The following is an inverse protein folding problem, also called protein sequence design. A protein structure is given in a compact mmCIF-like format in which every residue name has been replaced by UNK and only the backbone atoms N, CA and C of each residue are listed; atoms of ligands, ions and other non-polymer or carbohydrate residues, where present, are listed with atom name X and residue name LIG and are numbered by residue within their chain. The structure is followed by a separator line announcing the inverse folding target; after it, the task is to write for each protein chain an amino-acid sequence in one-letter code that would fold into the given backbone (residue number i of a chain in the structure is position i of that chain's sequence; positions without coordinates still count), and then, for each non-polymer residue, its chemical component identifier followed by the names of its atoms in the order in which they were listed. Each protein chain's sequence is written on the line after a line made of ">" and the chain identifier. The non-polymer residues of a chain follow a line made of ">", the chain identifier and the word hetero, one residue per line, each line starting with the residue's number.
data_IF_794500399440
#
_entry.id   IF_794500399440
#
_cell.length_a   1.000
_cell.length_b   1.000
_cell.length_c   1.000
_cell.angle_alpha   90.00
_cell.angle_beta   90.00
_cell.angle_gamma   90.00
#
_symmetry.space_group_name_H-M   'P 1'
#
loop_
_entity.id
_entity.type
_entity.pdbx_description
1 polymer ?
#
# COMPACT_ATOMS: atom_id res chain seq x y z
N UNK A 1 -24.08 -6.90 -0.14
CA UNK A 1 -23.45 -7.88 0.21
C UNK A 1 -21.86 -8.08 -0.38
N UNK A 2 -20.81 -8.08 -0.10
CA UNK A 2 -19.68 -7.72 -0.24
C UNK A 2 -19.43 -9.44 -0.92
N UNK A 3 -18.60 -9.23 -1.80
CA UNK A 3 -17.91 -11.03 -1.75
C UNK A 3 -16.73 -11.31 -0.76
N UNK A 4 -16.89 -12.60 -0.26
CA UNK A 4 -15.79 -12.84 0.32
C UNK A 4 -14.88 -12.99 -0.32
N UNK A 5 -13.72 -12.28 -0.31
CA UNK A 5 -12.11 -12.52 -0.77
C UNK A 5 -12.08 -14.33 -0.07
N UNK A 6 -11.27 -14.80 -1.67
CA UNK A 6 -10.84 -16.36 -1.16
C UNK A 6 -9.64 -16.32 -0.19
N UNK A 7 -9.66 -17.10 0.69
CA UNK A 7 -8.60 -17.74 1.73
C UNK A 7 -7.15 -17.79 0.88
N UNK A 8 -6.25 -16.51 1.54
CA UNK A 8 -4.71 -17.04 1.12
C UNK A 8 -3.62 -18.18 1.55
N UNK A 9 -3.51 -19.31 0.99
CA UNK A 9 -2.78 -20.37 1.38
C UNK A 9 -1.36 -20.12 2.01
N UNK A 10 -0.97 -18.64 2.99
CA UNK A 10 0.31 -18.84 2.65
C UNK A 10 0.30 -18.47 4.28
N UNK A 11 -1.07 -18.64 4.71
CA UNK A 11 -1.27 -18.30 6.44
C UNK A 11 -1.83 -20.17 7.34
N UNK A 12 -0.60 -19.84 8.12
CA UNK A 12 -0.84 -21.58 8.56
C UNK A 12 -1.94 -21.92 9.50
N UNK A 13 -3.15 -20.46 9.82
CA UNK A 13 -4.00 -20.96 10.92
C UNK A 13 -5.13 -20.24 10.35
N UNK A 14 -5.58 -20.58 8.71
CA UNK A 14 -6.83 -19.87 8.10
C UNK A 14 -7.57 -18.62 9.05
N UNK A 15 -6.71 -17.48 9.50
CA UNK A 15 -7.17 -16.40 9.79
C UNK A 15 -7.02 -15.24 8.99
N UNK A 16 -8.11 -14.69 8.35
CA UNK A 16 -7.45 -13.30 7.44
C UNK A 16 -6.43 -12.69 8.47
N UNK A 17 -5.52 -12.13 7.56
CA UNK A 17 -4.43 -11.18 8.36
C UNK A 17 -4.73 -10.17 8.96
N UNK A 18 -5.77 -9.56 8.75
CA UNK A 18 -6.78 -8.77 9.40
C UNK A 18 -7.48 -9.05 10.14
N UNK A 19 -8.22 -10.14 10.69
CA UNK A 19 -9.16 -10.39 11.46
C UNK A 19 -8.78 -9.44 12.46
N UNK A 20 -7.95 -9.22 13.36
CA UNK A 20 -7.86 -7.82 14.54
C UNK A 20 -7.71 -6.46 14.09
N UNK A 21 -7.92 -6.28 13.15
CA UNK A 21 -8.23 -4.87 12.91
C UNK A 21 -9.21 -4.29 12.55
N UNK A 22 -10.13 -4.05 13.75
CA UNK A 22 -11.35 -3.56 14.07
C UNK A 22 -11.39 -1.89 13.84
N UNK A 23 -12.46 -1.60 13.22
CA UNK A 23 -12.23 -0.01 13.51
C UNK A 23 -11.88 0.81 14.63
N UNK A 24 -12.42 -0.04 15.76
CA UNK A 24 -11.74 0.52 17.31
C UNK A 24 -10.48 0.57 16.92
N UNK A 25 -9.31 -0.70 16.79
CA UNK A 25 -8.18 -0.51 16.70
C UNK A 25 -7.36 0.35 15.62
N UNK A 26 -8.66 0.80 14.89
CA UNK A 26 -7.73 1.95 14.09
C UNK A 26 -7.45 3.23 14.69
N UNK A 27 -8.30 3.23 15.40
CA UNK A 27 -8.87 4.55 15.99
C UNK A 27 -8.17 4.78 17.24
N UNK A 28 -7.37 3.42 17.91
CA UNK A 28 -6.79 3.44 18.61
C UNK A 28 -4.98 4.06 18.56
N UNK A 29 -4.95 3.19 16.99
CA UNK A 29 -4.12 3.08 16.30
C UNK A 29 -3.68 5.01 16.10
N UNK A 30 -4.72 5.40 15.59
CA UNK A 30 -4.52 6.74 15.28
C UNK A 30 -4.28 7.42 17.19
N UNK A 31 -4.92 7.67 17.58
CA UNK A 31 -4.66 7.81 18.86
C UNK A 31 -3.28 7.86 19.58
N UNK A 32 -2.62 6.62 19.69
CA UNK A 32 -1.48 6.32 19.51
C UNK A 32 -0.12 7.45 19.33
N UNK A 33 -0.82 7.96 18.05
CA UNK A 33 0.28 9.07 17.23
C UNK A 33 -0.48 10.49 17.73
N UNK A 34 -1.34 10.67 18.38
CA UNK A 34 -1.57 11.99 18.49
C UNK A 34 -2.44 12.36 17.91
N UNK A 35 -3.21 11.33 17.51
CA UNK A 35 -4.31 11.74 16.28
C UNK A 35 -6.06 11.20 16.76
N UNK A 36 -6.65 11.68 17.04
CA UNK A 36 -7.75 11.47 17.71
C UNK A 36 -8.80 11.95 16.61
N UNK A 37 -9.32 10.54 16.36
CA UNK A 37 -10.59 10.35 15.30
C UNK A 37 -11.71 10.71 15.62
N UNK A 38 -12.84 11.37 15.40
CA UNK A 38 -14.36 11.57 15.62
C UNK A 38 -15.36 10.24 15.76
N UNK A 39 -14.64 9.44 14.99
CA UNK A 39 -15.31 7.89 14.72
C UNK A 39 -15.64 7.69 13.73
N UNK A 40 -15.51 8.64 12.58
CA UNK A 40 -15.69 8.60 11.33
C UNK A 40 -14.67 7.55 10.52
N UNK A 41 -15.17 6.65 10.13
CA UNK A 41 -14.50 5.78 9.29
C UNK A 41 -14.69 5.26 8.06
N UNK A 42 -13.70 5.45 6.96
CA UNK A 42 -13.91 4.79 5.79
C UNK A 42 -13.75 3.89 5.36
N UNK A 43 -13.19 2.82 4.95
CA UNK A 43 -12.57 1.71 3.81
C UNK A 43 -12.47 2.22 2.62
N UNK A 44 -10.79 2.29 2.84
CA UNK A 44 -10.98 2.83 1.04
C UNK A 44 -10.56 1.43 0.46
N UNK A 45 -10.72 1.57 -1.14
CA UNK A 45 -10.38 0.45 -1.90
C UNK A 45 -8.85 -0.19 -2.02
N UNK A 46 -8.37 -1.19 -1.46
CA UNK A 46 -6.82 -1.51 -1.24
C UNK A 46 -6.64 -3.21 -1.77
N UNK A 47 -6.06 -3.52 -2.29
CA UNK A 47 -5.68 -4.49 -2.68
C UNK A 47 -4.71 -5.95 -1.47
N UNK A 48 -3.81 -4.85 -1.29
CA UNK A 48 -2.55 -6.03 0.13
C UNK A 48 -3.10 -5.25 1.06
N UNK A 49 -2.97 -4.13 1.44
CA UNK A 49 -3.40 -3.26 2.74
C UNK A 49 -4.35 -3.13 3.04
N UNK A 50 -4.67 -2.64 4.39
CA UNK A 50 -6.08 -2.50 4.77
C UNK A 50 -5.91 -0.43 4.87
N UNK A 51 -6.15 0.38 4.31
CA UNK A 51 -6.50 1.79 3.92
C UNK A 51 -8.04 2.45 4.35
N UNK A 52 -8.14 3.32 5.38
CA UNK A 52 -9.19 3.85 6.19
C UNK A 52 -8.67 5.55 5.89
N UNK A 53 -9.85 5.89 5.06
CA UNK A 53 -10.50 7.44 5.32
C UNK A 53 -10.48 7.34 7.52
N UNK A 54 -9.72 8.34 7.88
CA UNK A 54 -10.35 8.48 9.09
C UNK A 54 -10.63 10.44 8.71
N UNK A 55 -11.87 10.81 10.05
CA UNK A 55 -12.08 12.36 10.46
C UNK A 55 -11.83 12.47 12.03
N UNK A 56 -10.52 13.65 11.77
CA UNK A 56 -9.95 13.79 13.14
C UNK A 56 -11.13 14.79 13.75
N UNK A 57 -11.22 14.62 15.29
CA UNK A 57 -11.80 16.05 15.81
C UNK A 57 -12.33 17.47 15.56
N UNK A 58 -10.63 17.91 15.42
CA UNK A 58 -10.95 19.33 14.37
C UNK A 58 -11.23 19.46 13.14
N UNK A 59 -11.79 18.36 12.40
CA UNK A 59 -12.49 18.27 11.08
C UNK A 59 -11.24 18.03 9.97
N UNK A 60 -9.95 17.92 10.10
CA UNK A 60 -9.59 17.28 9.26
C UNK A 60 -9.42 15.62 8.92
N UNK A 61 -8.66 15.44 7.80
CA UNK A 61 -9.27 14.21 6.93
C UNK A 61 -7.63 13.57 7.24
N UNK A 62 -7.56 12.37 7.29
CA UNK A 62 -6.39 11.24 7.35
C UNK A 62 -6.22 10.15 6.41
N UNK A 63 -5.11 9.65 6.11
CA UNK A 63 -5.55 8.42 5.57
C UNK A 63 -4.85 7.33 6.23
N UNK A 64 -5.13 6.34 6.86
CA UNK A 64 -4.07 5.49 7.91
C UNK A 64 -4.41 4.46 7.14
N UNK A 65 -2.87 3.89 6.69
CA UNK A 65 -2.41 2.40 5.73
C UNK A 65 -1.89 1.90 6.42
N UNK A 66 -2.57 0.33 7.04
CA UNK A 66 -1.83 -0.36 7.56
C UNK A 66 -1.31 -1.79 6.40
N UNK A 67 0.36 -2.26 6.97
CA UNK A 67 0.51 -3.22 6.52
C UNK A 67 -0.24 -4.54 6.47
N UNK A 68 0.26 -5.59 5.52
CA UNK A 68 0.11 -6.60 5.87
C UNK A 68 1.02 -7.28 6.50
N UNK A 69 0.59 -8.14 7.68
CA UNK A 69 1.76 -8.39 8.62
C UNK A 69 2.50 -9.29 7.63
N UNK A 70 3.97 -9.53 7.88
CA UNK A 70 4.77 -10.03 7.57
C UNK A 70 4.96 -10.24 6.32
N UNK A 71 4.44 -9.29 5.17
CA UNK A 71 4.46 -9.15 4.18
C UNK A 71 5.96 -7.99 3.53
N UNK A 72 6.00 -6.89 4.68
CA UNK A 72 6.90 -6.11 4.34
C UNK A 72 7.51 -5.57 5.17
N UNK A 73 8.92 -5.65 5.06
CA UNK A 73 9.81 -5.00 6.31
C UNK A 73 9.29 -3.76 6.79
N UNK A 74 9.83 -3.53 7.70
CA UNK A 74 9.61 -1.85 8.54
C UNK A 74 11.07 -1.51 7.25
N UNK A 75 12.17 -1.51 7.11
CA UNK A 75 13.15 -1.03 5.88
C UNK A 75 12.63 -1.01 4.68
N UNK A 76 11.74 -1.05 4.01
CA UNK A 76 11.25 -1.80 2.50
C UNK A 76 10.21 -0.48 2.83
N UNK A 77 9.30 -0.20 3.92
CA UNK A 77 8.25 0.72 4.24
C UNK A 77 9.37 2.32 4.16
N UNK A 78 9.95 2.10 5.08
CA UNK A 78 10.35 3.48 5.02
C UNK A 78 11.56 3.79 3.81
N UNK A 79 12.11 2.79 3.09
CA UNK A 79 12.74 3.15 2.00
C UNK A 79 11.70 4.12 0.59
N UNK A 80 10.30 3.28 1.28
CA UNK A 80 9.36 3.69 -0.03
C UNK A 80 8.89 5.21 0.37
N UNK A 81 8.56 5.31 1.56
CA UNK A 81 8.21 7.05 2.31
C UNK A 81 9.20 7.51 2.05
N UNK A 82 10.68 7.27 2.13
CA UNK A 82 11.71 8.31 1.67
C UNK A 82 11.56 8.75 0.13
N UNK A 83 11.06 7.64 -0.68
CA UNK A 83 11.14 8.04 -2.07
C UNK A 83 9.52 9.05 -2.74
N UNK A 84 8.56 8.66 -1.96
CA UNK A 84 7.66 9.35 -1.64
C UNK A 84 8.12 10.68 -1.31
N UNK A 85 8.28 11.52 -0.47
CA UNK A 85 9.10 12.64 0.70
C UNK A 85 10.67 13.16 -1.22
N UNK A 86 11.17 12.57 -1.49
CA UNK A 86 11.71 12.87 -2.91
C UNK A 86 10.80 13.30 -4.19
N UNK A 87 9.91 12.53 -4.23
CA UNK A 87 8.84 12.83 -4.98
C UNK A 87 7.99 14.55 -5.26
N UNK A 88 7.90 14.54 -4.00
CA UNK A 88 7.22 15.50 -2.78
C UNK A 88 8.32 16.90 -3.24
N UNK A 89 9.19 16.98 -2.73
CA UNK A 89 10.63 18.04 -2.94
C UNK A 89 10.85 18.11 -4.61
N UNK A 90 10.61 17.25 -5.21
CA UNK A 90 10.68 17.40 -6.44
C UNK A 90 9.56 17.93 -7.52
N UNK A 91 8.44 18.25 -6.48
CA UNK A 91 7.23 19.02 -7.01
C UNK A 91 6.46 17.70 -8.03
N UNK A 92 6.70 16.63 -7.70
CA UNK A 92 5.89 15.82 -8.32
C UNK A 92 4.68 15.65 -7.31
N UNK A 93 3.40 15.50 -8.17
CA UNK A 93 2.54 15.24 -7.26
C UNK A 93 1.90 14.09 -6.43
N UNK A 94 2.77 13.54 -5.80
CA UNK A 94 2.92 12.55 -4.84
C UNK A 94 2.40 13.01 -3.35
N UNK A 95 1.55 11.88 -2.39
CA UNK A 95 1.34 12.13 -1.21
C UNK A 95 2.19 11.64 -0.53
N UNK A 96 3.12 11.86 0.48
CA UNK A 96 4.04 11.52 1.19
C UNK A 96 3.45 11.56 2.62
N UNK A 97 3.74 10.25 3.79
CA UNK A 97 3.44 9.87 4.66
C UNK A 97 3.58 10.77 5.84
N UNK A 98 3.06 11.37 6.70
CA UNK A 98 3.15 12.49 7.82
C UNK A 98 4.69 11.96 8.78
N UNK A 99 4.97 12.97 8.79
CA UNK A 99 6.09 12.64 10.11
C UNK A 99 5.68 13.26 11.48
N UNK A 100 5.24 11.74 12.37
CA UNK A 100 4.40 12.34 13.85
C UNK A 100 5.34 11.15 15.07
N UNK A 101 6.15 12.45 15.65
CA UNK A 101 6.94 11.85 16.23
C UNK A 101 8.20 11.33 15.67
N UNK A 102 8.57 11.99 15.04
CA UNK A 102 10.07 11.78 14.19
C UNK A 102 9.73 10.74 13.51
N UNK A 103 8.71 9.66 13.24
CA UNK A 103 8.43 9.10 12.31
C UNK A 103 7.40 8.85 11.46
N UNK A 104 7.50 7.75 10.18
CA UNK A 104 6.49 8.00 9.59
C UNK A 104 5.85 6.55 9.59
N UNK A 105 6.98 5.55 9.53
CA UNK A 105 5.92 4.40 10.06
C UNK A 105 6.03 3.90 11.41
N UNK A 106 4.74 3.61 11.47
CA UNK A 106 4.45 3.46 13.26
C UNK A 106 4.08 1.80 13.74
N UNK A 107 3.70 1.73 14.57
CA UNK A 107 3.57 0.19 15.21
C UNK A 107 2.01 0.23 16.36
N UNK A 108 1.43 -0.31 15.85
CA UNK A 108 -0.29 -0.69 16.50
C UNK A 108 -0.22 -2.56 17.12
N UNK A 109 -0.40 -2.78 18.08
CA UNK A 109 -0.37 -4.11 18.38
C UNK A 109 0.86 -4.94 17.08
N UNK A 110 0.19 -5.63 16.19
CA UNK A 110 1.07 -6.75 15.27
C UNK A 110 1.24 -5.80 14.25
N UNK A 111 0.42 -4.90 13.69
CA UNK A 111 0.16 -4.09 12.58
C UNK A 111 1.27 -2.76 12.72
N UNK A 112 1.80 -2.48 11.49
CA UNK A 112 2.97 -1.35 11.08
C UNK A 112 1.70 -0.66 10.50
N UNK A 113 1.95 0.65 10.66
CA UNK A 113 1.12 1.44 9.89
C UNK A 113 1.21 2.85 9.70
N UNK A 114 1.14 3.47 9.21
CA UNK A 114 1.62 5.17 8.16
C UNK A 114 0.14 5.64 8.17
N UNK A 115 0.49 7.25 8.34
CA UNK A 115 -1.04 7.93 7.88
C UNK A 115 -0.25 9.01 7.01
N UNK A 116 -1.45 9.41 6.42
CA UNK A 116 -0.99 10.28 5.12
C UNK A 116 -2.17 11.67 5.05
N UNK A 117 -1.64 13.02 4.86
CA UNK A 117 -2.58 13.74 4.80
C UNK A 117 -4.09 13.17 3.51
N UNK A 118 -5.02 13.37 3.78
CA UNK A 118 -5.96 12.92 2.56
C UNK A 118 -6.02 14.11 1.31
N UNK A 119 -6.49 13.35 0.49
CA UNK A 119 -6.13 14.36 -0.66
C UNK A 119 -7.22 14.01 -1.67
N UNK A 120 -8.01 14.49 -2.23
CA UNK A 120 -9.29 14.60 -3.10
C UNK A 120 -8.70 14.68 -4.64
N UNK A 121 -9.57 13.73 -5.06
CA UNK A 121 -9.22 13.53 -6.83
C UNK A 121 -10.26 12.86 -7.47
N UNK A 122 -10.57 12.44 -8.80
CA UNK A 122 -11.53 11.96 -9.28
C UNK A 122 -11.07 10.72 -10.55
N UNK A 123 -11.25 10.20 -10.58
CA UNK A 123 -10.13 9.08 -11.75
C UNK A 123 -10.53 9.65 -12.82
N UNK A 124 -8.97 9.91 -13.63
CA UNK A 124 -8.70 10.01 -14.98
C UNK A 124 -9.24 9.48 -16.43
N UNK A 125 -10.18 10.17 -16.86
CA UNK A 125 -10.71 10.18 -18.05
C UNK A 125 -9.38 9.32 -19.28
N UNK A 126 -9.46 8.40 -19.54
CA UNK A 126 -7.87 7.65 -20.22
C UNK A 126 -8.64 7.78 -21.74
N UNK A 127 -9.64 8.14 -22.16
CA UNK A 127 -9.95 8.94 -23.60
C UNK A 127 -9.48 10.21 -23.97
N UNK A 128 -9.61 11.23 -23.11
CA UNK A 128 -8.59 12.21 -23.22
C UNK A 128 -7.31 12.50 -23.77
N UNK A 129 -6.97 12.72 -24.62
CA UNK A 129 -5.76 13.23 -25.25
C UNK A 129 -5.08 13.98 -23.97
N UNK A 130 -5.55 14.74 -23.73
CA UNK A 130 -4.83 15.35 -22.76
C UNK A 130 -4.58 15.23 -21.61
N UNK A 131 -5.31 14.26 -21.07
CA UNK A 131 -5.02 13.83 -19.61
C UNK A 131 -3.82 12.44 -19.90
N UNK A 132 -3.90 11.95 -20.82
CA UNK A 132 -3.32 10.89 -20.93
C UNK A 132 -1.53 11.77 -21.21
N UNK A 133 -1.55 12.89 -21.84
CA UNK A 133 -0.11 13.35 -21.69
C UNK A 133 0.48 14.50 -20.22
N UNK A 134 -0.74 14.67 -19.64
CA UNK A 134 -0.50 15.22 -18.62
C UNK A 134 0.03 13.71 -17.33
N UNK A 135 -0.60 12.73 -17.36
CA UNK A 135 0.05 11.41 -17.22
C UNK A 135 1.50 11.04 -17.06
N UNK A 136 1.78 11.01 -18.99
CA UNK A 136 2.83 10.50 -19.33
C UNK A 136 4.09 11.67 -18.47
N UNK A 137 3.39 13.15 -18.73
CA UNK A 137 4.45 13.96 -17.93
C UNK A 137 4.80 13.78 -16.73
N UNK A 138 3.77 13.35 -16.09
CA UNK A 138 3.93 12.66 -14.44
C UNK A 138 5.22 11.68 -14.23
N UNK A 139 4.50 10.36 -14.85
CA UNK A 139 5.29 9.75 -15.12
C UNK A 139 6.94 9.36 -15.02
N UNK A 140 6.93 10.52 -16.02
CA UNK A 140 8.54 10.72 -16.49
C UNK A 140 9.16 11.67 -15.58
N UNK A 141 8.53 12.04 -14.80
CA UNK A 141 9.22 12.83 -13.54
C UNK A 141 9.42 11.83 -12.35
N UNK A 142 8.27 11.17 -12.05
CA UNK A 142 8.37 10.16 -11.25
C UNK A 142 9.59 9.59 -11.61
N UNK A 143 10.08 8.80 -12.44
CA UNK A 143 11.27 8.19 -13.27
C UNK A 143 12.22 8.68 -13.44
N UNK A 144 11.99 10.28 -13.39
CA UNK A 144 13.50 11.01 -13.16
C UNK A 144 13.94 11.25 -11.57
N UNK A 145 13.74 11.03 -10.71
CA UNK A 145 13.85 10.70 -9.51
C UNK A 145 14.19 9.56 -9.05
N UNK A 146 13.08 8.72 -9.43
CA UNK A 146 13.37 7.56 -9.13
C UNK A 146 15.12 6.88 -9.88
N UNK A 147 15.52 7.20 -11.11
CA UNK A 147 16.80 7.00 -11.56
C UNK A 147 17.80 7.41 -10.94
N UNK A 148 17.48 8.35 -9.89
CA UNK A 148 19.09 9.13 -8.92
C UNK A 148 19.66 8.34 -8.49
N UNK A 149 18.77 6.96 -7.59
CA UNK A 149 19.39 5.94 -6.94
C UNK A 149 18.60 4.77 -6.84
N UNK A 150 19.31 3.70 -6.77
CA UNK A 150 18.45 2.46 -6.86
C UNK A 150 17.82 1.84 -5.81
N UNK A 151 16.41 1.14 -5.58
CA UNK A 151 16.48 0.80 -4.24
C UNK A 151 17.64 -0.07 -3.66
N UNK A 152 17.25 -0.14 -1.99
CA UNK A 152 18.23 -1.04 -1.43
C UNK A 152 17.50 -2.27 -0.92
N UNK A 153 16.24 -2.17 -0.08
CA UNK A 153 15.66 -2.96 0.65
C UNK A 153 14.41 -3.37 -0.63
N UNK A 154 13.61 -2.71 -0.72
CA UNK A 154 12.82 -3.23 -2.13
C UNK A 154 13.50 -4.16 -3.04
N UNK A 155 12.46 -5.22 -2.92
CA UNK A 155 12.81 -5.57 -4.25
C UNK A 155 12.69 -5.39 -5.72
N UNK A 156 13.39 -5.59 -6.13
CA UNK A 156 12.99 -5.83 -8.01
C UNK A 156 12.16 -6.12 -8.67
N UNK A 157 11.73 -5.35 -9.69
CA UNK A 157 10.89 -6.21 -10.64
C UNK A 157 11.65 -6.91 -12.13
N UNK A 158 11.34 -7.99 -11.61
CA UNK A 158 12.35 -8.54 -12.59
C UNK A 158 11.92 -10.15 -13.61
N UNK A 159 12.65 -10.85 -14.45
CA UNK A 159 11.26 -11.97 -14.95
C UNK A 159 11.80 -12.98 -13.70
N UNK A 160 13.19 -12.96 -13.53
CA UNK A 160 13.22 -13.94 -12.33
C UNK A 160 12.23 -14.07 -11.08
N UNK A 161 11.95 -12.98 -10.59
CA UNK A 161 10.95 -12.67 -9.40
C UNK A 161 9.63 -12.91 -9.32
N UNK A 162 8.92 -11.95 -10.57
CA UNK A 162 8.36 -11.90 -10.64
C UNK A 162 7.61 -12.99 -12.15
N UNK A 163 8.63 -13.70 -12.69
CA UNK A 163 7.85 -14.52 -13.78
C UNK A 163 8.38 -15.40 -13.28
N UNK A 164 9.68 -16.23 -13.28
CA UNK A 164 9.93 -17.76 -13.25
C UNK A 164 9.83 -18.01 -12.16
N UNK A 165 10.01 -17.63 -11.12
CA UNK A 165 9.40 -18.29 -9.44
C UNK A 165 7.96 -18.49 -8.94
N UNK A 166 7.34 -17.70 -9.79
CA UNK A 166 6.00 -17.87 -9.33
C UNK A 166 5.25 -18.92 -10.25
N UNK A 167 5.88 -19.43 -11.62
CA UNK A 167 5.63 -20.44 -12.23
C UNK A 167 6.03 -21.03 -12.06
N UNK A 168 7.52 -21.63 -11.61
CA UNK A 168 7.92 -22.67 -10.63
C UNK A 168 7.00 -22.55 -9.43
N UNK A 169 6.63 -22.22 -8.82
CA UNK A 169 5.81 -22.31 -7.42
C UNK A 169 4.55 -23.22 -7.55
N UNK A 170 3.77 -22.17 -8.64
CA UNK A 170 2.15 -23.13 -9.06
C UNK A 170 2.63 -24.82 -9.95
N UNK A 171 3.24 -25.00 -10.93
CA UNK A 171 4.01 -25.93 -10.88
C UNK A 171 4.17 -26.98 -10.03
N UNK A 172 4.78 -26.74 -9.16
CA UNK A 172 5.44 -27.76 -8.04
C UNK A 172 4.23 -28.29 -7.21
N UNK A 173 3.60 -26.97 -7.00
CA UNK A 173 2.47 -26.90 -5.80
C UNK A 173 0.95 -27.44 -6.52
N UNK A 174 1.09 -28.40 -7.87
CA UNK A 174 -0.08 -28.57 -8.49
C UNK A 174 -1.03 -27.26 -8.24
N UNK A 175 -1.08 -26.12 -8.46
CA UNK A 175 -1.90 -25.23 -8.77
C UNK A 175 -2.79 -24.60 -10.39
N UNK A 176 -1.43 -25.45 -10.98
CA UNK A 176 -1.98 -25.10 -12.62
C UNK A 176 -2.44 -26.70 -13.58
N UNK A 177 -4.04 -26.96 -13.78
CA UNK A 177 -4.08 -28.20 -14.59
C UNK A 177 -3.69 -29.02 -15.23
N UNK A 178 -3.46 -29.87 -15.16
CA UNK A 178 -2.40 -30.78 -16.00
C UNK A 178 -2.38 -30.75 -17.88
N UNK A 179 -3.93 -30.24 -17.88
CA UNK A 179 -3.96 -29.89 -19.14
C UNK A 179 -3.57 -28.65 -19.41
N UNK A 180 -3.51 -27.74 -18.52
CA UNK A 180 -2.80 -26.37 -19.06
C UNK A 180 -1.28 -26.24 -19.04
N UNK A 181 -0.65 -27.27 -18.47
CA UNK A 181 1.01 -26.91 -17.68
C UNK A 181 1.95 -26.70 -18.68
N UNK A 182 1.24 -27.48 -20.08
CA UNK A 182 2.03 -27.28 -21.58
C UNK A 182 2.39 -26.05 -22.23
N UNK A 183 0.94 -24.99 -21.64
CA UNK A 183 0.86 -23.28 -22.14
C UNK A 183 1.64 -22.43 -21.30
N UNK A 184 2.33 -23.09 -20.13
CA UNK A 184 2.62 -22.36 -18.91
C UNK A 184 4.56 -22.74 -19.43
#
# INVERSE_FOLDING_TARGET
>A
MTPAQPDDPSHPTGQHPYAQLTPDQVLDALASVGLYGDGRLMALSSYENRVYQATLEDGERVVAKFYRPQRWSRAQILEEHAFSAELVEAEVPAVAPLVLGGQTVHQHGDFLFSVSPWRGGRTPELDDWEVLEWIGRFLARLHTVGAARPFACRPALDVQSFGAEPRDWLMAHAAVPLDMQSRW
#
